data_IF_648413655395
#
_entry.id   IF_648413655395
#
_cell.length_a   1.000
_cell.length_b   1.000
_cell.length_c   1.000
_cell.angle_alpha   90.00
_cell.angle_beta   90.00
_cell.angle_gamma   90.00
#
_symmetry.space_group_name_H-M   'P 1'
#
loop_
_entity.id
_entity.type
_entity.pdbx_description
1 polymer ?
#
# COMPACT_ATOMS: atom_id res chain seq x y z
N UNK A 1 -1.92 8.43 0.68
CA UNK A 1 -0.71 8.26 0.44
C UNK A 1 0.17 8.20 1.95
N UNK A 2 0.68 9.46 2.76
CA UNK A 2 1.06 9.62 3.48
C UNK A 2 1.51 8.25 4.37
N UNK A 3 -0.15 7.70 5.08
CA UNK A 3 -0.36 6.48 5.64
C UNK A 3 0.44 5.60 5.28
N UNK A 4 -0.35 4.95 3.65
CA UNK A 4 0.58 3.91 3.38
C UNK A 4 1.87 3.89 3.29
N UNK A 5 2.51 4.94 2.98
CA UNK A 5 4.30 4.51 2.98
C UNK A 5 4.75 4.82 4.19
N UNK A 6 3.88 4.78 5.48
CA UNK A 6 4.46 4.69 6.74
C UNK A 6 4.66 2.93 7.37
N UNK A 7 3.30 2.75 6.51
CA UNK A 7 3.45 0.77 6.47
C UNK A 7 4.13 -0.09 5.87
N UNK A 8 5.17 0.53 4.91
CA UNK A 8 5.62 -0.09 4.10
C UNK A 8 7.01 -0.42 4.01
N UNK A 9 7.90 -1.22 4.06
CA UNK A 9 9.24 -1.21 4.65
C UNK A 9 10.27 -0.19 4.26
N UNK A 10 9.91 0.38 2.80
CA UNK A 10 10.92 1.90 2.90
C UNK A 10 12.24 1.45 2.42
N UNK A 11 13.04 -0.11 1.93
CA UNK A 11 13.84 -0.06 1.52
C UNK A 11 14.12 0.20 -0.27
N UNK A 12 13.10 0.81 -0.53
CA UNK A 12 12.67 0.97 -2.38
C UNK A 12 13.79 0.01 -3.06
N UNK A 13 13.47 -1.91 -2.83
CA UNK A 13 13.61 -2.46 -3.34
C UNK A 13 13.60 -2.85 -4.58
N UNK A 14 12.56 -2.05 -4.90
CA UNK A 14 12.10 -2.60 -6.71
C UNK A 14 11.24 -4.24 -6.97
N UNK A 15 11.33 -4.69 -6.16
CA UNK A 15 11.23 -6.14 -6.75
C UNK A 15 9.36 -5.90 -6.80
N UNK A 16 8.58 -4.74 -6.37
CA UNK A 16 7.16 -4.53 -7.07
C UNK A 16 7.28 -4.01 -8.18
N UNK A 17 8.31 -3.60 -8.83
CA UNK A 17 8.24 -3.09 -10.34
C UNK A 17 8.13 -1.64 -10.10
N UNK A 18 8.75 -0.88 -8.91
CA UNK A 18 7.95 0.31 -8.53
C UNK A 18 9.56 1.30 -8.43
N UNK A 19 10.01 2.17 -8.58
CA UNK A 19 10.93 3.10 -8.40
C UNK A 19 11.27 3.07 -7.36
N UNK A 20 10.59 3.94 -6.40
CA UNK A 20 10.49 3.79 -5.07
C UNK A 20 9.18 3.53 -4.55
N UNK A 21 9.64 3.25 -2.83
CA UNK A 21 8.27 2.73 -2.10
C UNK A 21 7.00 4.03 -2.22
N UNK A 22 7.49 5.25 -2.43
CA UNK A 22 6.81 6.45 -2.47
C UNK A 22 5.42 6.33 -3.95
N UNK A 23 6.66 5.59 -4.85
CA UNK A 23 5.84 5.58 -6.15
C UNK A 23 4.48 4.23 -6.13
N UNK A 24 5.01 3.49 -5.27
CA UNK A 24 4.10 2.01 -4.43
C UNK A 24 3.17 2.95 -4.11
N UNK A 25 3.19 3.39 -2.83
CA UNK A 25 2.51 4.52 -2.07
C UNK A 25 1.00 5.07 -2.57
N UNK A 26 1.94 5.54 -3.89
CA UNK A 26 0.90 6.39 -4.59
C UNK A 26 -0.42 5.46 -5.63
N UNK A 27 0.13 4.31 -6.18
CA UNK A 27 -0.38 3.47 -6.50
C UNK A 27 -1.50 3.05 -5.80
N UNK A 28 -1.13 2.53 -4.65
CA UNK A 28 -2.07 2.21 -3.64
C UNK A 28 -3.34 3.15 -2.82
N UNK A 29 -3.16 4.27 -3.04
CA UNK A 29 -3.49 5.15 -2.65
C UNK A 29 -4.50 5.65 -4.06
N UNK A 30 -4.15 5.19 -5.37
CA UNK A 30 -5.17 5.50 -6.69
C UNK A 30 -5.84 4.44 -6.37
N UNK A 31 -5.87 2.91 -5.75
CA UNK A 31 -6.45 1.64 -6.33
C UNK A 31 -5.84 0.94 -7.35
N UNK A 32 -4.39 1.26 -8.03
CA UNK A 32 -4.36 0.40 -8.71
C UNK A 32 -3.01 -0.41 -8.38
N UNK A 33 -2.55 -0.43 -7.12
CA UNK A 33 -2.11 -1.88 -6.33
C UNK A 33 -2.84 -2.20 -5.24
N UNK A 34 -2.41 -2.73 -4.34
CA UNK A 34 -2.84 -3.95 -3.38
C UNK A 34 -2.02 -3.72 -2.01
N UNK A 35 -1.69 -4.19 -1.02
CA UNK A 35 -1.45 -4.84 0.29
C UNK A 35 -0.86 -5.97 -0.47
N UNK A 36 -1.03 -6.76 -1.31
CA UNK A 36 -0.14 -8.36 -1.99
C UNK A 36 0.59 -7.55 -3.02
N UNK A 37 0.64 -6.18 -3.64
CA UNK A 37 1.99 -5.98 -4.45
C UNK A 37 2.84 -5.75 -4.34
N UNK A 38 3.28 -6.09 -2.78
CA UNK A 38 4.72 -5.47 -2.27
C UNK A 38 5.07 -6.98 -1.54
N UNK A 39 6.41 -7.49 -2.27
CA UNK A 39 6.69 -8.63 -1.77
C UNK A 39 7.61 -8.53 -0.66
N UNK A 40 7.89 -7.25 -0.05
CA UNK A 40 8.71 -6.95 1.33
C UNK A 40 7.50 -6.87 2.26
N UNK A 41 6.65 -6.58 1.81
CA UNK A 41 5.84 -6.06 3.10
C UNK A 41 5.07 -7.41 4.34
N UNK A 42 5.81 -7.59 5.14
CA UNK A 42 5.37 -8.41 6.22
C UNK A 42 4.26 -8.71 6.57
N UNK A 43 3.32 -9.91 6.64
CA UNK A 43 1.91 -10.25 6.93
C UNK A 43 1.03 -8.92 8.10
N UNK A 44 1.55 -8.12 8.79
CA UNK A 44 1.32 -7.90 9.86
C UNK A 44 0.98 -6.05 9.39
N UNK A 45 1.91 -5.85 8.29
CA UNK A 45 1.53 -4.74 7.98
C UNK A 45 0.53 -4.57 6.58
N UNK A 46 0.64 -5.94 5.90
CA UNK A 46 -0.34 -6.51 5.12
C UNK A 46 -1.69 -6.25 5.45
N UNK A 47 -1.95 -6.66 6.84
CA UNK A 47 -3.39 -6.65 7.46
C UNK A 47 -3.80 -5.11 7.96
N UNK A 48 -2.45 -4.63 8.19
CA UNK A 48 -3.12 -3.05 8.63
C UNK A 48 -3.30 -1.98 7.47
N UNK A 49 -2.82 -2.20 6.06
CA UNK A 49 -2.93 -1.36 5.08
C UNK A 49 -4.51 -2.18 4.18
N UNK A 50 -4.47 -2.91 4.15
CA UNK A 50 -5.94 -3.42 4.05
C UNK A 50 -7.05 -3.10 5.31
N UNK A 51 -6.87 -3.17 6.18
CA UNK A 51 -7.55 -2.34 7.15
C UNK A 51 -7.79 -0.75 6.92
N UNK A 52 -6.66 0.07 6.95
CA UNK A 52 -6.90 1.32 6.31
C UNK A 52 -7.42 1.47 4.77
N UNK A 53 -7.35 0.74 4.12
CA UNK A 53 -7.84 0.89 2.40
C UNK A 53 -9.23 0.93 2.69
N UNK A 54 -9.68 -0.41 3.09
CA UNK A 54 -10.89 -0.52 3.90
C UNK A 54 -12.15 0.61 4.14
N UNK A 55 -11.32 1.20 5.22
CA UNK A 55 -12.03 2.54 5.34
C UNK A 55 -12.55 3.14 4.06
N UNK A 56 -11.86 4.04 3.33
CA UNK A 56 -12.45 4.50 1.72
C UNK A 56 -13.58 3.25 0.79
N UNK A 57 -13.24 2.25 1.09
CA UNK A 57 -14.12 1.38 0.31
C UNK A 57 -15.72 1.73 0.75
N UNK A 58 -15.72 2.16 2.09
CA UNK A 58 -17.09 1.86 2.79
C UNK A 58 -17.68 3.35 2.06
N UNK A 59 -16.98 4.47 2.10
CA UNK A 59 -17.25 6.06 1.75
C UNK A 59 -17.66 5.37 0.42
N UNK A 60 -17.28 4.64 -0.52
CA UNK A 60 -17.67 5.00 -2.45
C UNK A 60 -18.64 4.28 -2.57
N UNK A 61 -19.47 3.56 -1.55
CA UNK A 61 -20.76 3.33 -1.69
C UNK A 61 -21.93 3.70 -0.61
N UNK A 62 -21.58 4.99 -0.13
CA UNK A 62 -22.98 5.41 0.77
C UNK A 62 -23.40 6.61 -0.75
#
# INVERSE_FOLDING_TARGET
MIEILKLLPRTNCRECGQSTCMVFSALVADGAKGSEDCPQLIRNNKIKLEEYLNKFKFEAWN
#
